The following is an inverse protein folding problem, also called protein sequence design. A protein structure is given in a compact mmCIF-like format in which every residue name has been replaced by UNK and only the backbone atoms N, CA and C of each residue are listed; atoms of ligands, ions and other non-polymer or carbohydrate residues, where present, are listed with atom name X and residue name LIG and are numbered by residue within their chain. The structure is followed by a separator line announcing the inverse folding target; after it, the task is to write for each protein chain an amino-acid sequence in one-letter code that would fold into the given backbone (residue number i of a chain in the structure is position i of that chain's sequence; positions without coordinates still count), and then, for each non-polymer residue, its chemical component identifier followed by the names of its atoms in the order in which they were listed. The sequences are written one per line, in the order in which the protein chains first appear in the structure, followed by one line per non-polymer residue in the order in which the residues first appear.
data_IF_078509096602
#
_entry.id   IF_078509096602
#
_cell.length_a   1.000
_cell.length_b   1.000
_cell.length_c   1.000
_cell.angle_alpha   90.00
_cell.angle_beta   90.00
_cell.angle_gamma   90.00
#
_symmetry.space_group_name_H-M   'P 1'
#
loop_
_entity.id
_entity.type
_entity.pdbx_description
1 polymer ?
#
# COMPACT_ATOMS: atom_id res chain seq x y z
N UNK A 1 -7.66 -1.64 23.57
CA UNK A 1 -7.26 -1.93 24.97
C UNK A 1 -7.66 -0.58 25.87
N UNK A 2 -9.35 -0.42 25.87
CA UNK A 2 -9.67 0.81 26.82
C UNK A 2 -9.02 1.14 28.19
N UNK A 3 -8.19 2.14 28.48
CA UNK A 3 -7.86 2.83 29.42
C UNK A 3 -8.95 2.55 31.00
N UNK A 4 -9.12 2.32 31.83
CA UNK A 4 -9.72 2.33 32.98
C UNK A 4 -10.52 3.78 33.74
N UNK A 5 -9.91 4.40 33.10
CA UNK A 5 -10.35 5.88 32.98
C UNK A 5 -11.09 6.23 32.34
N UNK A 6 -11.28 5.72 30.68
CA UNK A 6 -12.30 5.97 29.22
C UNK A 6 -13.45 5.31 29.82
N UNK A 7 -13.44 3.78 30.64
CA UNK A 7 -14.64 3.22 31.21
C UNK A 7 -15.39 4.14 32.28
N UNK A 8 -14.86 4.52 33.25
CA UNK A 8 -15.40 5.01 34.45
C UNK A 8 -15.75 6.55 34.07
N UNK A 9 -15.28 7.26 33.01
CA UNK A 9 -15.81 8.75 33.03
C UNK A 9 -17.20 7.88 31.91
N UNK A 10 -17.42 6.73 31.23
CA UNK A 10 -19.12 6.37 30.57
C UNK A 10 -19.63 5.69 31.82
N UNK A 11 -18.89 5.53 32.85
CA UNK A 11 -19.91 4.44 34.14
C UNK A 11 -20.36 5.38 34.78
N UNK A 12 -19.69 6.64 34.98
CA UNK A 12 -20.29 7.72 35.94
C UNK A 12 -21.46 8.35 35.43
N UNK A 13 -21.75 8.51 33.39
CA UNK A 13 -22.88 8.81 32.81
C UNK A 13 -23.90 7.87 33.22
N UNK A 14 -24.06 6.69 33.75
CA UNK A 14 -25.04 5.46 33.87
C UNK A 14 -25.59 5.18 35.61
N UNK A 15 -25.21 5.73 36.21
CA UNK A 15 -25.29 5.40 37.78
C UNK A 15 -25.79 6.70 38.33
N UNK A 16 -27.00 6.23 38.70
CA UNK A 16 -28.22 6.78 39.65
C UNK A 16 -28.55 8.68 39.42
N UNK A 17 -29.70 8.34 39.09
CA UNK A 17 -30.71 9.20 38.98
C UNK A 17 -31.68 10.32 40.06
N UNK A 18 -30.23 10.88 40.44
CA UNK A 18 -30.56 12.25 41.09
C UNK A 18 -30.90 13.02 39.91
N UNK A 19 -32.19 13.73 39.86
CA UNK A 19 -32.42 14.73 38.75
C UNK A 19 -31.83 15.99 39.75
N UNK A 20 -30.50 16.31 39.88
CA UNK A 20 -30.12 17.89 39.96
C UNK A 20 -30.29 18.49 38.34
N UNK A 21 -31.04 19.36 38.39
CA UNK A 21 -31.03 20.27 37.34
C UNK A 21 -29.83 20.59 36.95
N UNK A 22 -28.64 20.36 36.12
CA UNK A 22 -27.61 20.49 35.70
C UNK A 22 -27.71 21.97 35.26
N UNK A 23 -26.87 22.67 35.51
CA UNK A 23 -26.89 23.99 35.39
C UNK A 23 -26.83 23.89 33.66
N UNK A 24 -26.95 24.96 32.73
CA UNK A 24 -26.35 24.72 31.18
C UNK A 24 -25.05 24.76 30.75
N UNK A 25 -24.08 25.30 31.72
CA UNK A 25 -22.66 25.69 32.09
C UNK A 25 -22.47 24.01 32.07
N UNK A 26 -23.07 23.20 33.66
CA UNK A 26 -22.33 22.34 33.63
C UNK A 26 -22.42 21.02 32.35
N UNK A 27 -23.93 21.34 31.72
CA UNK A 27 -23.70 20.52 30.72
C UNK A 27 -22.86 20.67 29.45
N UNK A 28 -22.93 21.64 29.11
CA UNK A 28 -21.50 22.31 28.17
C UNK A 28 -20.44 22.03 28.42
N UNK A 29 -20.13 22.33 29.69
CA UNK A 29 -18.52 21.21 30.24
C UNK A 29 -18.58 20.43 30.46
N UNK A 30 -19.74 18.97 30.58
CA UNK A 30 -19.37 17.85 30.13
C UNK A 30 -19.43 17.44 28.58
N UNK A 31 -20.23 18.30 27.63
CA UNK A 31 -20.13 18.21 26.52
C UNK A 31 -18.55 18.28 25.89
N UNK A 32 -17.82 19.08 26.47
CA UNK A 32 -16.57 20.09 25.88
C UNK A 32 -15.41 18.66 26.37
N UNK A 33 -15.69 18.34 27.84
CA UNK A 33 -14.66 17.32 27.91
C UNK A 33 -14.92 15.92 27.07
N UNK A 34 -16.11 15.81 26.93
CA UNK A 34 -16.20 14.38 26.07
C UNK A 34 -15.60 14.48 24.55
N UNK A 35 -15.74 15.70 24.11
CA UNK A 35 -15.17 15.97 22.58
C UNK A 35 -14.26 15.97 23.02
N UNK A 36 -13.13 16.52 23.98
CA UNK A 36 -11.78 16.20 24.24
C UNK A 36 -11.44 14.89 24.38
N UNK A 37 -11.98 14.01 25.22
CA UNK A 37 -11.71 12.59 25.26
C UNK A 37 -11.48 11.88 23.96
N UNK A 38 -12.51 11.82 23.06
CA UNK A 38 -12.60 11.73 21.62
C UNK A 38 -11.52 12.10 21.05
N UNK A 39 -11.07 13.39 20.97
CA UNK A 39 -10.28 14.06 20.48
C UNK A 39 -8.56 13.40 20.66
N UNK A 40 -8.54 12.80 21.68
CA UNK A 40 -7.53 12.93 22.14
C UNK A 40 -7.49 11.05 21.90
N UNK A 41 -8.92 10.37 22.09
CA UNK A 41 -9.04 8.91 21.29
C UNK A 41 -7.90 8.98 20.36
N UNK A 42 -8.81 9.65 19.20
CA UNK A 42 -8.17 9.53 17.75
C UNK A 42 -7.20 9.96 17.23
N UNK A 43 -6.40 10.80 17.99
CA UNK A 43 -4.87 10.98 18.02
C UNK A 43 -4.07 9.75 18.15
N UNK A 44 -3.94 9.57 19.07
CA UNK A 44 -3.28 8.00 19.58
C UNK A 44 -3.81 6.75 18.37
N UNK A 45 -4.94 6.79 18.06
CA UNK A 45 -5.40 5.47 17.44
C UNK A 45 -4.78 6.24 15.88
N UNK A 46 -4.41 7.12 15.08
CA UNK A 46 -4.42 7.55 14.02
C UNK A 46 -2.69 7.34 14.37
N UNK A 47 -1.73 8.12 15.45
CA UNK A 47 -0.31 7.86 15.15
C UNK A 47 -0.16 6.53 15.05
N UNK A 48 -0.70 5.64 15.81
CA UNK A 48 -0.53 4.11 16.20
C UNK A 48 -0.59 3.41 14.68
N UNK A 49 -1.64 3.78 13.98
CA UNK A 49 -1.90 3.21 12.95
C UNK A 49 -1.11 3.87 11.43
N UNK A 50 -0.98 5.09 11.22
CA UNK A 50 0.27 5.64 10.95
C UNK A 50 1.51 4.72 10.89
N UNK A 51 2.24 5.02 12.15
CA UNK A 51 3.48 4.11 12.37
C UNK A 51 3.10 2.74 12.30
N UNK A 52 2.28 2.07 12.52
CA UNK A 52 2.61 0.48 12.10
C UNK A 52 2.29 0.87 10.43
N UNK A 53 1.81 1.35 9.67
CA UNK A 53 1.70 1.53 7.47
C UNK A 53 3.24 1.39 7.47
N UNK A 54 3.88 2.44 8.11
CA UNK A 54 4.89 2.77 8.08
C UNK A 54 6.14 1.80 8.23
N UNK A 55 5.95 1.38 9.17
CA UNK A 55 6.90 -0.24 9.76
C UNK A 55 6.64 -1.22 8.71
N UNK A 56 5.31 -1.50 8.41
CA UNK A 56 4.84 -2.44 7.33
C UNK A 56 5.36 -1.93 6.12
N UNK A 57 5.48 -0.48 5.27
CA UNK A 57 5.99 -0.62 4.10
C UNK A 57 7.62 -0.27 4.04
N UNK A 58 8.32 -0.02 5.64
CA UNK A 58 10.14 -0.09 5.59
C UNK A 58 10.08 -1.88 5.15
N UNK A 59 9.35 -2.55 6.12
CA UNK A 59 9.74 -4.48 6.03
C UNK A 59 9.91 -4.55 4.72
N UNK A 60 8.92 -4.27 3.89
CA UNK A 60 8.69 -4.92 2.82
C UNK A 60 9.66 -4.31 1.71
N UNK A 61 10.21 -2.91 1.75
CA UNK A 61 11.13 -2.35 1.30
C UNK A 61 12.56 -2.97 1.00
N UNK A 62 12.74 -3.37 2.47
CA UNK A 62 14.11 -3.77 3.03
C UNK A 62 13.88 -5.03 2.70
N UNK A 63 13.02 -6.00 2.51
CA UNK A 63 12.79 -7.43 1.96
C UNK A 63 13.32 -7.44 0.42
N UNK A 64 12.53 -6.31 -0.43
CA UNK A 64 12.53 -6.62 -1.40
C UNK A 64 13.75 -6.61 -2.15
N UNK A 65 14.52 -5.38 -0.86
CA UNK A 65 15.78 -4.89 -1.37
C UNK A 65 17.17 -6.21 -1.55
N UNK A 66 17.03 -6.71 -0.55
CA UNK A 66 17.37 -8.33 0.00
C UNK A 66 17.36 -9.18 -0.96
N UNK A 67 16.20 -9.87 -1.59
CA UNK A 67 15.44 -9.98 -2.66
C UNK A 67 16.53 -9.76 -3.90
N UNK A 68 16.34 -8.73 -4.17
CA UNK A 68 16.62 -8.05 -5.59
C UNK A 68 18.70 -8.26 -5.70
N UNK A 69 19.24 -7.86 -4.11
CA UNK A 69 20.69 -8.35 -4.31
C UNK A 69 20.97 -9.48 -4.28
N UNK A 70 20.08 -10.36 -4.12
CA UNK A 70 20.12 -11.78 -4.40
C UNK A 70 20.44 -12.66 -5.88
N UNK A 71 19.51 -11.47 -6.51
CA UNK A 71 19.42 -11.57 -8.07
C UNK A 71 20.77 -11.16 -9.15
N UNK A 72 20.99 -10.56 -8.45
CA UNK A 72 22.19 -9.10 -9.26
C UNK A 72 23.07 -9.80 -8.74
N UNK A 73 23.55 -10.18 -7.03
CA UNK A 73 24.72 -10.90 -6.85
C UNK A 73 25.34 -12.43 -7.00
N UNK A 74 26.34 -12.57 -7.35
CA UNK A 74 27.56 -13.61 -7.48
C UNK A 74 27.23 -14.69 -8.73
N UNK A 75 28.69 -14.10 -9.53
CA UNK A 75 29.87 -15.31 -9.78
C UNK A 75 29.40 -16.75 -10.42
N UNK A 76 29.99 -16.70 -11.58
CA UNK A 76 29.82 -17.60 -13.10
C UNK A 76 31.02 -18.53 -12.87
N UNK A 77 30.88 -19.17 -11.41
CA UNK A 77 31.89 -20.27 -11.82
C UNK A 77 31.54 -21.83 -11.36
N UNK A 78 31.56 -22.33 -12.29
CA UNK A 78 32.06 -23.69 -12.42
C UNK A 78 31.11 -25.07 -12.31
N UNK A 79 29.38 -24.66 -13.18
CA UNK A 79 28.85 -25.44 -13.30
C UNK A 79 28.49 -25.44 -14.99
N UNK A 80 28.27 -27.06 -15.34
CA UNK A 80 27.63 -27.31 -16.87
C UNK A 80 26.42 -25.99 -16.82
N UNK A 81 26.56 -25.50 -18.49
CA UNK A 81 26.09 -24.69 -18.84
C UNK A 81 24.20 -25.15 -19.05
N UNK A 82 23.95 -26.13 -19.40
CA UNK A 82 22.41 -26.98 -19.43
C UNK A 82 21.97 -26.77 -17.51
N UNK A 83 22.55 -27.30 -16.82
CA UNK A 83 22.05 -27.35 -15.33
C UNK A 83 21.57 -25.42 -14.81
N UNK A 84 22.99 -25.21 -15.30
CA UNK A 84 23.03 -23.57 -14.31
C UNK A 84 21.56 -23.19 -15.39
N UNK A 85 21.47 -23.43 -16.63
CA UNK A 85 20.37 -22.72 -16.88
C UNK A 85 18.94 -23.15 -16.71
N UNK A 86 19.03 -24.45 -16.42
CA UNK A 86 17.61 -25.09 -15.53
C UNK A 86 16.95 -24.27 -14.39
N UNK A 87 18.61 -24.49 -13.09
CA UNK A 87 18.51 -23.87 -11.69
C UNK A 87 18.36 -22.38 -12.30
N UNK A 88 18.76 -21.57 -12.97
CA UNK A 88 18.68 -20.13 -12.98
C UNK A 88 17.01 -19.93 -13.42
N UNK A 89 16.52 -21.12 -14.56
CA UNK A 89 15.22 -20.94 -14.64
C UNK A 89 14.13 -20.90 -13.60
N UNK A 90 14.34 -22.25 -12.93
CA UNK A 90 13.59 -22.63 -11.73
C UNK A 90 13.49 -21.28 -10.76
N UNK A 91 14.89 -20.76 -10.50
CA UNK A 91 14.74 -19.93 -9.44
C UNK A 91 14.05 -18.77 -10.27
N UNK A 92 13.96 -18.38 -10.92
CA UNK A 92 13.47 -17.09 -12.20
C UNK A 92 11.58 -17.37 -11.70
N UNK A 93 11.29 -18.96 -11.65
CA UNK A 93 9.76 -19.28 -11.69
C UNK A 93 9.30 -18.89 -10.30
N UNK A 94 10.60 -19.41 -9.46
CA UNK A 94 9.85 -19.08 -7.85
C UNK A 94 9.85 -17.65 -7.29
N UNK A 95 10.88 -16.70 -8.16
CA UNK A 95 11.09 -15.66 -7.80
C UNK A 95 9.78 -14.72 -8.50
N UNK A 96 8.97 -15.07 -9.84
CA UNK A 96 7.70 -14.54 -10.26
C UNK A 96 7.00 -14.81 -9.37
N UNK A 97 6.45 -15.71 -8.84
CA UNK A 97 5.60 -16.42 -8.25
C UNK A 97 5.54 -15.41 -6.55
N UNK A 98 6.76 -15.32 -5.84
CA UNK A 98 7.16 -14.37 -5.26
C UNK A 98 6.73 -13.16 -5.25
N UNK A 99 7.57 -13.12 -6.56
CA UNK A 99 7.39 -11.00 -6.69
C UNK A 99 5.60 -10.54 -6.78
N UNK A 100 5.35 -11.53 -7.43
CA UNK A 100 3.74 -11.39 -7.27
C UNK A 100 3.06 -10.91 -6.12
N UNK A 101 3.42 -12.09 -5.19
CA UNK A 101 2.50 -11.70 -3.87
C UNK A 101 3.52 -10.64 -3.17
N UNK A 102 4.60 -10.30 -3.35
CA UNK A 102 5.42 -8.87 -2.57
C UNK A 102 4.51 -7.96 -3.49
N UNK A 103 5.18 -8.00 -4.88
CA UNK A 103 3.71 -6.71 -5.33
C UNK A 103 1.97 -6.50 -5.09
N UNK A 104 1.68 -7.67 -4.68
CA UNK A 104 0.41 -7.42 -3.86
C UNK A 104 0.08 -7.18 -3.08
N UNK A 105 1.16 -7.37 -2.18
CA UNK A 105 0.98 -6.66 -0.89
C UNK A 105 1.46 -5.17 -0.71
N UNK A 106 2.55 -4.76 -1.51
CA UNK A 106 3.16 -3.35 -1.45
C UNK A 106 1.58 -2.62 -2.33
N UNK A 107 1.11 -3.21 -3.01
CA UNK A 107 -0.30 -2.10 -3.52
C UNK A 107 -1.02 -2.31 -2.48
N UNK A 108 -1.86 -3.08 -1.45
CA UNK A 108 -2.68 -3.55 -0.48
C UNK A 108 -2.12 -2.49 0.57
N UNK A 109 -0.77 -2.10 0.62
CA UNK A 109 0.02 -1.09 1.80
C UNK A 109 -0.34 0.01 0.90
N UNK A 110 0.04 0.71 0.13
CA UNK A 110 0.06 1.80 -0.53
C UNK A 110 -1.81 2.11 -0.84
N UNK A 111 -2.60 1.67 -1.08
CA UNK A 111 -4.01 1.62 -1.06
C UNK A 111 -4.75 1.79 0.20
N UNK A 112 -4.11 1.10 1.10
CA UNK A 112 -4.59 1.24 2.46
C UNK A 112 -4.27 2.85 2.87
N UNK A 113 -2.83 3.03 2.57
CA UNK A 113 -1.77 4.58 2.92
C UNK A 113 -2.62 5.46 2.24
N UNK A 114 -2.96 5.48 0.82
CA UNK A 114 -3.79 6.51 0.57
C UNK A 114 -5.73 6.64 1.02
N UNK A 115 -6.23 5.64 1.25
CA UNK A 115 -7.25 5.53 2.10
C UNK A 115 -6.88 6.44 3.39
N UNK A 116 -5.63 6.00 4.33
CA UNK A 116 -5.86 6.68 5.15
C UNK A 116 -5.42 7.90 5.14
N UNK A 117 -4.61 8.73 4.26
CA UNK A 117 -4.75 10.26 4.11
C UNK A 117 -5.89 10.75 3.35
N UNK A 118 -7.05 10.07 2.94
CA UNK A 118 -8.18 10.62 2.90
C UNK A 118 -9.27 10.75 3.74
N UNK A 119 -8.77 9.32 4.39
CA UNK A 119 -9.92 9.81 6.03
C UNK A 119 -9.22 10.63 6.84
N UNK A 120 -8.24 10.97 6.78
CA UNK A 120 -7.21 11.41 7.67
C UNK A 120 -7.58 13.44 7.44
N UNK A 121 -7.85 13.28 6.21
CA UNK A 121 -7.62 15.28 5.19
C UNK A 121 -9.12 14.99 5.55
N UNK A 122 -10.44 14.24 5.73
CA UNK A 122 -11.39 14.63 5.51
C UNK A 122 -11.93 14.68 7.33
N UNK A 123 -11.41 14.50 8.77
CA UNK A 123 -11.61 14.31 9.79
C UNK A 123 -10.91 15.26 9.96
N UNK A 124 -9.80 16.47 9.53
CA UNK A 124 -8.86 17.26 9.68
C UNK A 124 -9.76 18.34 8.89
N UNK A 125 -10.77 18.33 8.06
CA UNK A 125 -11.78 19.48 7.64
C UNK A 125 -12.44 19.74 8.79
N UNK A 126 -13.44 18.29 9.12
CA UNK A 126 -14.56 18.34 9.95
C UNK A 126 -13.84 19.09 11.58
N UNK A 127 -12.43 18.64 11.79
CA UNK A 127 -12.22 19.30 13.58
C UNK A 127 -12.31 20.49 13.05
N UNK A 128 -11.60 21.38 12.19
CA UNK A 128 -11.66 22.60 11.59
C UNK A 128 -13.12 23.02 11.41
N UNK A 129 -13.96 22.86 11.01
CA UNK A 129 -15.45 23.37 10.99
C UNK A 129 -16.02 22.91 12.72
N UNK A 130 -15.49 22.16 13.67
CA UNK A 130 -16.04 21.95 14.69
C UNK A 130 -15.93 22.80 15.86
N UNK A 131 -14.18 23.23 15.38
CA UNK A 131 -13.87 24.20 15.98
C UNK A 131 -14.47 25.37 15.70
N UNK A 132 -14.75 26.12 14.16
CA UNK A 132 -15.02 27.20 13.83
C UNK A 132 -16.39 27.68 14.84
N UNK A 133 -17.28 26.17 14.65
CA UNK A 133 -18.69 26.31 15.01
C UNK A 133 -19.01 26.51 16.87
N UNK A 134 -17.85 26.10 17.41
CA UNK A 134 -17.94 26.12 18.84
C UNK A 134 -17.03 27.73 19.45
N UNK A 135 -16.39 28.62 18.06
CA UNK A 135 -15.54 29.51 18.04
C UNK A 135 -17.27 30.76 18.31
N UNK A 136 -17.93 30.79 17.25
CA UNK A 136 -19.12 31.03 16.66
C UNK A 136 -20.12 31.09 18.07
N UNK A 137 -20.28 30.28 17.87
CA UNK A 137 -21.21 29.84 19.12
C UNK A 137 -20.75 30.69 20.87
N UNK A 138 -19.85 30.72 21.05
CA UNK A 138 -18.72 31.54 22.19
C UNK A 138 -19.10 32.91 21.87
N UNK A 139 -19.25 33.21 20.93
CA UNK A 139 -19.60 34.72 20.52
C UNK A 139 -20.73 35.84 20.83
N UNK A 140 -20.60 36.92 21.35
CA UNK A 140 -21.88 37.65 21.56
C UNK A 140 -23.02 37.25 20.48
N UNK A 141 -23.78 37.70 20.23
CA UNK A 141 -24.75 37.11 21.67
C UNK A 141 -25.62 35.87 21.75
N UNK A 142 -24.66 34.85 21.25
CA UNK A 142 -25.09 33.35 21.11
C UNK A 142 -25.40 32.38 22.36
N UNK A 143 -24.21 33.24 23.12
CA UNK A 143 -23.89 32.60 24.80
C UNK A 143 -24.28 33.44 25.70
N UNK A 144 -25.27 33.62 26.58
CA UNK A 144 -25.11 34.70 27.50
C UNK A 144 -23.89 34.70 28.29
N UNK A 145 -23.62 36.06 28.80
CA UNK A 145 -22.27 35.97 29.49
C UNK A 145 -21.76 35.28 30.36
N UNK A 146 -23.12 35.02 31.38
CA UNK A 146 -22.23 33.82 32.91
C UNK A 146 -22.28 32.60 32.57
N UNK A 147 -22.27 31.84 30.98
CA UNK A 147 -22.18 30.72 30.89
C UNK A 147 -20.44 30.72 30.22
N UNK A 148 -20.28 31.96 29.34
CA UNK A 148 -19.05 32.67 28.91
C UNK A 148 -18.08 32.53 29.59
N UNK A 149 -18.35 33.32 31.22
CA UNK A 149 -17.55 33.30 32.30
C UNK A 149 -17.13 32.29 32.90
N UNK A 150 -18.33 31.17 32.76
CA UNK A 150 -17.99 30.06 34.03
C UNK A 150 -16.97 28.67 33.19
N UNK A 151 -17.46 28.50 31.78
CA UNK A 151 -16.76 27.90 30.79
C UNK A 151 -15.77 28.04 29.82
N UNK A 152 -15.56 29.48 30.37
CA UNK A 152 -14.23 30.53 29.70
C UNK A 152 -12.95 29.12 29.69
N UNK A 153 -12.95 28.36 30.64
CA UNK A 153 -11.56 28.10 31.48
C UNK A 153 -11.92 26.40 30.03
N UNK A 154 -12.55 25.92 29.92
CA UNK A 154 -12.86 24.75 29.72
C UNK A 154 -13.24 24.98 28.08
N UNK A 155 -13.91 25.78 27.28
CA UNK A 155 -13.47 26.48 26.42
C UNK A 155 -12.26 26.48 25.93
N UNK A 156 -11.37 27.41 26.31
CA UNK A 156 -9.68 27.80 26.46
C UNK A 156 -9.06 26.40 26.09
N UNK A 157 -9.21 24.93 26.63
CA UNK A 157 -8.63 24.40 26.83
C UNK A 157 -9.31 23.36 25.40
N UNK A 158 -10.35 23.30 25.22
CA UNK A 158 -10.96 22.31 24.34
C UNK A 158 -10.46 23.39 22.60
N UNK A 159 -10.25 25.00 22.67
CA UNK A 159 -9.78 25.02 21.39
C UNK A 159 -8.21 24.98 21.35
N UNK A 160 -7.49 25.05 22.04
CA UNK A 160 -6.13 24.55 22.46
C UNK A 160 -5.76 23.21 21.98
N UNK A 161 -6.72 22.47 22.88
CA UNK A 161 -6.79 20.96 22.01
C UNK A 161 -6.57 20.68 21.02
N UNK A 162 -7.89 21.30 20.44
CA UNK A 162 -8.19 21.01 18.84
C UNK A 162 -7.86 21.69 18.10
N UNK A 163 -6.70 22.45 18.04
CA UNK A 163 -5.69 23.46 17.61
C UNK A 163 -4.56 22.09 17.51
N UNK A 164 -4.25 21.73 18.45
CA UNK A 164 -2.63 21.17 18.43
C UNK A 164 -3.30 19.35 17.79
N UNK A 165 -4.75 18.87 17.82
CA UNK A 165 -5.07 17.96 17.14
C UNK A 165 -4.95 18.14 15.70
N UNK A 166 -5.36 19.13 14.77
CA UNK A 166 -5.49 19.66 13.78
C UNK A 166 -3.87 19.84 13.30
N UNK A 167 -3.22 20.33 13.79
CA UNK A 167 -1.82 20.41 13.65
C UNK A 167 -0.80 19.11 13.79
N UNK A 168 -1.43 18.39 14.61
CA UNK A 168 -0.92 16.81 14.50
C UNK A 168 -1.11 16.09 13.38
N UNK A 169 -2.46 15.79 12.70
CA UNK A 169 -3.14 15.34 12.06
C UNK A 169 -2.26 16.10 10.44
N UNK A 170 -1.89 17.21 10.43
CA UNK A 170 -1.60 17.71 9.25
C UNK A 170 -0.29 17.49 9.24
N UNK A 171 0.50 17.66 10.36
CA UNK A 171 2.38 18.25 10.43
C UNK A 171 2.63 16.37 10.37
N UNK A 172 2.18 15.05 11.09
CA UNK A 172 2.41 14.03 11.43
C UNK A 172 1.95 13.00 10.68
N UNK A 173 0.71 12.93 9.96
CA UNK A 173 -0.17 12.04 9.22
C UNK A 173 -0.04 12.23 7.97
N UNK A 174 -0.85 13.53 7.31
CA UNK A 174 -0.31 14.15 5.90
C UNK A 174 1.08 13.59 5.26
N UNK A 175 1.76 14.44 5.73
CA UNK A 175 3.38 14.97 5.59
C UNK A 175 4.10 13.54 5.19
N UNK A 176 3.75 12.58 6.46
CA UNK A 176 4.35 11.02 5.87
C UNK A 176 3.81 10.56 5.59
N UNK A 177 2.68 10.13 5.36
CA UNK A 177 1.59 9.77 4.16
C UNK A 177 2.04 10.04 2.58
N UNK A 178 2.37 11.30 2.37
CA UNK A 178 2.60 11.99 1.30
C UNK A 178 4.27 11.68 0.85
N UNK A 179 5.04 11.56 1.92
CA UNK A 179 6.28 10.91 1.83
C UNK A 179 6.35 9.36 1.20
N UNK A 180 5.27 8.73 2.06
CA UNK A 180 5.25 7.32 1.39
C UNK A 180 4.66 6.69 0.36
N UNK A 181 3.65 7.68 0.52
CA UNK A 181 3.18 7.40 -0.91
C UNK A 181 3.41 8.35 -2.47
N UNK A 182 4.12 9.28 -2.02
CA UNK A 182 5.06 10.17 -2.68
C UNK A 182 6.86 9.51 -3.20
N UNK A 183 7.05 8.78 -1.99
CA UNK A 183 8.43 8.00 -2.13
C UNK A 183 8.66 7.52 -3.57
N UNK A 184 9.97 7.82 -4.23
CA UNK A 184 10.42 7.46 -5.46
C UNK A 184 11.06 5.81 -5.26
N UNK A 185 11.55 5.05 -4.09
CA UNK A 185 11.89 3.70 -3.56
C UNK A 185 10.34 2.99 -4.31
N UNK A 186 9.24 3.27 -3.13
CA UNK A 186 8.20 2.24 -3.92
C UNK A 186 7.59 2.41 -5.27
N UNK A 187 7.51 3.46 -6.05
CA UNK A 187 7.67 3.36 -7.24
C UNK A 187 8.89 2.68 -8.04
N UNK A 188 10.18 2.69 -8.01
CA UNK A 188 11.04 2.44 -8.42
C UNK A 188 11.27 1.03 -7.88
N UNK A 189 10.87 0.34 -6.94
CA UNK A 189 11.00 -1.20 -6.64
C UNK A 189 10.35 -1.62 -7.84
N UNK A 190 8.58 -0.75 -7.86
CA UNK A 190 7.63 -1.65 -8.55
C UNK A 190 8.12 -1.57 -10.25
N UNK A 191 8.59 -0.45 -10.57
CA UNK A 191 9.23 -0.37 -11.83
C UNK A 191 10.35 -1.63 -12.16
N UNK A 192 11.03 -1.84 -10.96
CA UNK A 192 12.06 -3.06 -11.48
C UNK A 192 11.85 -4.07 -11.78
N UNK A 193 10.78 -4.49 -10.41
CA UNK A 193 10.25 -5.92 -10.39
C UNK A 193 9.90 -6.38 -12.22
N UNK A 194 8.57 -5.49 -12.56
CA UNK A 194 8.46 -5.36 -13.77
C UNK A 194 9.28 -5.29 -14.93
N UNK A 195 9.91 -4.72 -14.83
CA UNK A 195 11.69 -4.90 -15.40
C UNK A 195 12.22 -5.64 -15.79
N UNK A 196 12.83 -6.31 -14.92
CA UNK A 196 13.19 -7.83 -14.61
C UNK A 196 12.08 -9.03 -15.10
N UNK A 197 10.71 -8.80 -14.95
CA UNK A 197 9.91 -9.49 -15.29
C UNK A 197 10.05 -9.52 -16.54
N UNK A 198 9.38 -8.31 -17.44
CA UNK A 198 9.56 -8.22 -18.89
C UNK A 198 10.49 -8.93 -19.43
N UNK A 199 12.18 -8.64 -19.28
CA UNK A 199 13.32 -9.18 -19.38
C UNK A 199 13.48 -10.44 -19.66
N UNK A 200 12.73 -11.42 -18.57
CA UNK A 200 13.15 -12.88 -18.01
C UNK A 200 11.88 -13.41 -19.14
N UNK A 201 10.66 -12.71 -19.68
CA UNK A 201 9.72 -13.12 -20.67
C UNK A 201 10.23 -12.76 -22.38
N UNK A 202 10.68 -12.14 -22.50
CA UNK A 202 11.09 -11.70 -23.42
C UNK A 202 12.67 -13.05 -23.69
N UNK A 203 13.41 -13.17 -22.46
CA UNK A 203 14.33 -14.04 -23.01
C UNK A 203 14.11 -15.25 -23.57
N UNK A 204 13.00 -15.39 -22.34
CA UNK A 204 12.01 -17.50 -23.00
C UNK A 204 11.55 -17.61 -24.38
N UNK A 205 11.08 -16.00 -25.14
CA UNK A 205 10.40 -15.99 -26.12
C UNK A 205 11.31 -16.32 -27.16
N UNK A 206 12.93 -15.42 -26.89
CA UNK A 206 13.65 -15.68 -27.64
C UNK A 206 14.69 -17.54 -28.04
N UNK A 207 14.19 -17.55 -26.79
CA UNK A 207 14.74 -19.04 -26.57
C UNK A 207 14.02 -20.17 -27.49
N UNK A 208 12.60 -20.35 -27.42
CA UNK A 208 11.77 -20.84 -28.01
C UNK A 208 11.42 -20.25 -29.14
N UNK A 209 12.08 -19.39 -29.35
CA UNK A 209 11.87 -18.73 -31.51
C UNK A 209 13.12 -19.47 -32.08
N UNK A 210 14.50 -19.61 -30.57
CA UNK A 210 15.58 -20.64 -31.46
C UNK A 210 15.08 -21.78 -31.49
N UNK A 211 14.65 -22.54 -30.83
CA UNK A 211 14.26 -23.97 -30.91
C UNK A 211 13.33 -24.25 -31.92
N UNK A 212 12.50 -23.19 -32.02
CA UNK A 212 11.49 -23.36 -32.93
C UNK A 212 11.94 -23.48 -34.80
N UNK A 213 13.10 -22.31 -34.86
CA UNK A 213 13.71 -22.26 -36.14
C UNK A 213 14.63 -23.07 -36.36
N UNK A 214 15.76 -23.57 -35.43
CA UNK A 214 16.30 -24.85 -35.49
C UNK A 214 15.19 -26.45 -36.10
N UNK A 215 13.91 -26.64 -35.30
CA UNK A 215 13.49 -27.44 -36.03
C UNK A 215 12.51 -26.74 -37.43
N UNK A 216 12.07 -25.90 -37.81
CA UNK A 216 12.00 -25.37 -39.15
C UNK A 216 13.03 -25.80 -40.31
N UNK A 217 14.29 -25.59 -39.69
CA UNK A 217 15.23 -25.87 -40.55
C UNK A 217 15.75 -27.29 -40.78
N UNK A 218 15.49 -27.97 -39.64
CA UNK A 218 15.70 -29.61 -40.11
C UNK A 218 14.43 -29.82 -40.67
N UNK A 219 12.90 -29.59 -40.73
CA UNK A 219 12.13 -30.12 -41.46
C UNK A 219 12.45 -29.47 -42.86
N UNK A 220 12.84 -28.22 -43.42
CA UNK A 220 13.19 -27.54 -44.74
C UNK A 220 13.99 -28.50 -45.11
N UNK A 221 15.11 -28.94 -44.30
CA UNK A 221 16.41 -29.32 -45.04
C UNK A 221 15.19 -30.92 -44.95
N UNK A 222 15.06 -31.69 -44.55
CA UNK A 222 14.78 -33.36 -44.49
C UNK A 222 13.30 -32.63 -45.69
N UNK A 223 12.48 -31.25 -46.40
CA UNK A 223 11.74 -31.67 -47.47
C UNK A 223 12.46 -31.58 -48.35
N UNK A 224 13.50 -30.33 -48.25
CA UNK A 224 14.37 -30.46 -49.62
C UNK A 224 15.03 -31.91 -50.35
N UNK A 225 15.73 -32.63 -49.07
CA UNK A 225 16.19 -34.16 -49.12
C UNK A 225 15.12 -35.00 -50.08
N UNK A 226 13.99 -34.98 -49.36
CA UNK A 226 12.53 -35.78 -50.02
C UNK A 226 12.47 -35.55 -51.78
N UNK A 227 12.24 -34.27 -51.50
CA UNK A 227 11.66 -33.50 -52.79
C UNK A 227 13.07 -33.47 -53.89
N UNK A 228 14.10 -33.68 -53.80
CA UNK A 228 15.47 -33.70 -54.71
C UNK A 228 15.20 -35.84 -54.73
N UNK A 229 14.94 -36.34 -53.79
CA UNK A 229 15.08 -37.63 -54.20
C UNK A 229 13.79 -38.04 -55.10
N UNK A 230 12.46 -37.28 -54.86
CA UNK A 230 11.58 -37.73 -55.48
C UNK A 230 11.63 -37.15 -56.80
N UNK A 231 11.90 -35.52 -57.00
CA UNK A 231 12.48 -35.19 -58.55
C UNK A 231 13.38 -36.19 -59.40
N UNK A 232 14.37 -37.24 -59.01
CA UNK A 232 15.39 -37.74 -59.36
C UNK A 232 14.18 -39.03 -60.29
N UNK A 233 13.63 -39.66 -59.55
CA UNK A 233 12.82 -40.89 -59.22
C UNK A 233 11.28 -41.13 -60.22
N UNK A 234 10.84 -39.50 -60.30
CA UNK A 234 9.80 -39.15 -60.74
C UNK A 234 9.87 -39.61 -62.47
N UNK A 235 10.49 -39.14 -63.33
CA UNK A 235 10.62 -38.93 -64.27
C UNK A 235 11.51 -40.48 -64.86
N UNK A 236 11.91 -41.54 -64.14
CA UNK A 236 12.35 -42.90 -64.52
C UNK A 236 11.22 -43.49 -63.93
N UNK A 237 10.29 -43.49 -63.32
CA UNK A 237 9.11 -44.37 -62.87
C UNK A 237 8.02 -44.02 -63.68
N UNK A 238 8.10 -42.72 -64.13
CA UNK A 238 7.13 -42.39 -65.15
C UNK A 238 7.38 -43.40 -66.60
N UNK A 239 8.63 -42.80 -66.92
CA UNK A 239 8.88 -43.76 -68.47
C UNK A 239 9.02 -45.05 -68.08
N UNK A 240 9.31 -45.82 -66.76
CA UNK A 240 8.89 -47.41 -66.79
C UNK A 240 7.26 -47.87 -66.72
N UNK A 241 6.18 -46.22 -66.54
CA UNK A 241 4.99 -47.25 -66.67
C UNK A 241 4.85 -46.86 -68.37
N UNK A 242 5.51 -47.01 -69.23
CA UNK A 242 5.02 -47.18 -70.68
C UNK A 242 5.73 -48.52 -71.57
N UNK A 243 6.41 -48.82 -70.62
CA UNK A 243 6.68 -50.34 -70.70
C UNK A 243 6.61 -51.43 -70.06
#
# INVERSE_FOLDING_TARGET
MLTKEVLDTLSDAQGDAHIIPHSPQDSLAKTLQTHLAIIDWQQESWRSYMSSLEQDLRSKLDHLDDLMQHLTGHNEADINCQEQFEHKTRRLRTLRANSWKELQQLNLLSSNLKKAKVTMTCNNVTLKELNEYYSILFEPPSVPESIRTDCAKNMREFTIRMGALERSIESECLSRADEMTGGQLTQFYYALILKEQRKETERQFALSSKDSMERMEQETSSMHTITTSTLNFLPGTFIGAYF
#
